data_IF_643261221689
#
_entry.id   IF_643261221689
#
_cell.length_a   1.000
_cell.length_b   1.000
_cell.length_c   1.000
_cell.angle_alpha   90.00
_cell.angle_beta   90.00
_cell.angle_gamma   90.00
#
_symmetry.space_group_name_H-M   'P 1'
#
loop_
_entity.id
_entity.type
_entity.pdbx_description
1 polymer ?
#
# COMPACT_ATOMS: atom_id res chain seq x y z
N UNK A 1 4.50 20.18 11.57
CA UNK A 1 3.58 20.96 11.02
C UNK A 1 3.97 20.62 9.12
N UNK A 2 4.98 20.70 8.48
CA UNK A 2 5.46 20.31 7.32
C UNK A 2 4.65 19.01 6.48
N UNK A 3 4.67 18.10 7.38
CA UNK A 3 4.51 16.71 6.56
C UNK A 3 3.55 16.44 6.29
N UNK A 4 2.29 16.87 7.08
CA UNK A 4 0.58 16.91 6.60
C UNK A 4 0.09 17.79 5.79
N UNK A 5 0.92 18.76 5.12
CA UNK A 5 0.74 19.55 4.04
C UNK A 5 1.21 18.71 2.79
N UNK A 6 2.12 18.08 2.62
CA UNK A 6 3.12 17.47 1.47
C UNK A 6 1.84 16.37 1.57
N UNK A 7 1.51 15.42 2.90
CA UNK A 7 0.62 14.14 2.87
C UNK A 7 -0.93 14.33 1.55
N UNK A 8 -1.29 15.89 2.30
CA UNK A 8 -2.48 16.34 1.86
C UNK A 8 -2.54 16.46 0.45
N UNK A 9 -1.30 17.37 0.21
CA UNK A 9 -0.75 17.50 -1.13
C UNK A 9 -1.19 16.63 -2.26
N UNK A 10 -0.58 15.52 -1.67
CA UNK A 10 -0.19 13.81 -2.44
C UNK A 10 -1.86 13.31 -2.64
N UNK A 11 -2.06 13.29 -1.58
CA UNK A 11 -3.82 12.60 -1.51
C UNK A 11 -4.78 13.17 -2.74
N UNK A 12 -4.41 14.84 -2.53
CA UNK A 12 -5.30 15.46 -3.20
C UNK A 12 -4.77 15.83 -4.91
N UNK A 13 -3.81 15.61 -5.39
CA UNK A 13 -3.21 15.06 -6.77
C UNK A 13 -4.42 13.86 -6.79
N UNK A 14 -3.46 13.01 -5.93
CA UNK A 14 -4.28 11.83 -6.83
C UNK A 14 -5.77 11.36 -6.75
N UNK A 15 -6.43 12.13 -5.73
CA UNK A 15 -7.95 12.44 -5.75
C UNK A 15 -8.34 12.97 -7.57
N UNK A 16 -7.62 14.56 -7.38
CA UNK A 16 -7.59 14.90 -8.63
C UNK A 16 -7.07 14.45 -9.89
N UNK A 17 -6.46 13.30 -10.21
CA UNK A 17 -6.67 12.50 -11.19
C UNK A 17 -7.16 11.73 -11.17
N UNK A 18 -7.36 11.04 -10.25
CA UNK A 18 -8.94 9.93 -10.40
C UNK A 18 -10.14 10.66 -10.75
N UNK A 19 -10.68 12.05 -10.51
CA UNK A 19 -11.75 12.75 -11.19
C UNK A 19 -11.20 12.83 -12.62
N UNK A 20 -10.00 13.54 -13.23
CA UNK A 20 -9.49 13.66 -14.07
C UNK A 20 -9.74 12.66 -15.17
N UNK A 21 -9.23 11.14 -15.05
CA UNK A 21 -8.92 10.29 -15.63
C UNK A 21 -10.86 9.53 -16.05
N UNK A 22 -11.58 9.69 -14.81
CA UNK A 22 -13.07 9.14 -14.56
C UNK A 22 -13.66 10.30 -15.69
N UNK A 23 -13.42 11.76 -15.59
CA UNK A 23 -14.03 12.48 -16.31
C UNK A 23 -13.38 12.15 -17.80
N UNK A 24 -12.19 11.81 -18.20
CA UNK A 24 -11.91 11.27 -19.26
C UNK A 24 -12.18 10.46 -20.07
N UNK A 25 -12.53 9.26 -19.24
CA UNK A 25 -12.99 8.24 -19.62
C UNK A 25 -14.55 8.27 -20.34
N UNK A 26 -15.19 9.04 -19.64
CA UNK A 26 -16.59 9.38 -20.10
C UNK A 26 -17.21 10.51 -21.15
N UNK A 27 -16.02 11.28 -21.56
CA UNK A 27 -15.72 11.82 -22.51
C UNK A 27 -15.47 10.83 -24.23
N UNK A 28 -14.73 10.29 -23.73
CA UNK A 28 -14.48 8.77 -24.66
C UNK A 28 -15.40 8.22 -24.69
N UNK A 29 -16.44 7.83 -24.00
CA UNK A 29 -17.31 6.40 -23.70
C UNK A 29 -16.81 5.27 -23.50
N UNK A 30 -15.99 5.31 -22.25
CA UNK A 30 -15.24 3.94 -22.03
C UNK A 30 -15.70 3.90 -21.25
N UNK A 31 -15.92 2.41 -20.24
CA UNK A 31 -16.69 2.14 -19.26
C UNK A 31 -15.39 2.65 -18.22
N UNK A 32 -15.83 3.53 -17.25
CA UNK A 32 -15.21 3.93 -15.90
C UNK A 32 -15.02 2.67 -15.00
N UNK A 33 -15.82 1.57 -15.00
CA UNK A 33 -15.23 0.61 -14.32
C UNK A 33 -13.79 -0.36 -14.48
N UNK A 34 -13.65 0.23 -15.69
CA UNK A 34 -12.25 -0.31 -16.38
C UNK A 34 -11.15 0.20 -15.93
N UNK A 35 -11.27 1.89 -15.21
CA UNK A 35 -10.06 1.99 -14.20
C UNK A 35 -9.60 1.84 -13.39
N UNK A 36 -10.16 0.37 -12.59
CA UNK A 36 -9.82 0.28 -11.08
C UNK A 36 -10.42 -1.92 -11.54
N UNK A 37 -10.67 -2.03 -13.00
CA UNK A 37 -10.57 -3.36 -13.25
C UNK A 37 -9.55 -3.76 -14.34
N UNK A 38 -8.55 -4.60 -13.86
CA UNK A 38 -8.11 -4.46 -14.99
C UNK A 38 -8.21 -5.98 -16.33
N UNK A 39 -8.53 -6.05 -16.99
CA UNK A 39 -8.65 -7.18 -18.41
C UNK A 39 -7.57 -8.42 -17.79
N UNK A 40 -8.25 -9.25 -18.66
CA UNK A 40 -6.84 -10.18 -18.61
C UNK A 40 -5.93 -9.16 -20.29
N UNK A 41 -6.82 -8.85 -20.83
CA UNK A 41 -5.89 -8.55 -21.82
C UNK A 41 -6.47 -6.64 -22.14
N UNK A 42 -5.65 -5.66 -21.64
CA UNK A 42 -6.13 -4.43 -21.43
C UNK A 42 -6.40 -3.70 -23.38
N UNK A 43 -7.80 -3.42 -23.49
CA UNK A 43 -8.15 -2.79 -24.67
C UNK A 43 -7.73 -1.54 -25.02
N UNK A 44 -7.89 -0.70 -24.12
CA UNK A 44 -7.40 0.85 -23.73
C UNK A 44 -6.56 0.96 -22.62
N UNK A 45 -6.12 2.20 -22.59
CA UNK A 45 -5.12 2.44 -21.77
C UNK A 45 -5.72 3.12 -20.63
N UNK A 46 -6.79 3.27 -20.39
CA UNK A 46 -7.55 3.32 -19.61
C UNK A 46 -7.91 1.91 -18.52
N UNK A 47 -7.58 0.80 -19.25
CA UNK A 47 -8.24 -0.16 -18.44
C UNK A 47 -7.01 -0.85 -17.31
N UNK A 48 -7.35 -1.16 -16.33
CA UNK A 48 -6.53 -1.43 -15.00
C UNK A 48 -5.66 -0.06 -14.35
N UNK A 49 -5.59 1.10 -15.05
CA UNK A 49 -4.86 2.47 -14.81
C UNK A 49 -4.80 2.46 -13.53
N UNK A 50 -5.57 2.70 -12.22
CA UNK A 50 -5.68 2.77 -11.28
C UNK A 50 -4.98 1.55 -10.23
N UNK A 51 -5.29 0.81 -10.82
CA UNK A 51 -5.26 -1.09 -10.24
C UNK A 51 -3.38 -1.09 -10.39
N UNK A 52 -3.37 -0.86 -11.56
CA UNK A 52 -1.28 -1.11 -11.91
C UNK A 52 -1.07 0.35 -10.78
N UNK A 53 -1.52 1.18 -10.84
CA UNK A 53 -1.11 2.18 -10.09
C UNK A 53 -0.79 1.78 -8.44
N UNK A 54 -1.73 1.27 -7.97
CA UNK A 54 -1.48 0.49 -6.93
C UNK A 54 -0.68 -0.22 -6.59
N UNK A 55 -0.31 -1.50 -7.51
CA UNK A 55 0.14 -2.02 -8.09
C UNK A 55 2.04 -1.88 -7.72
N UNK A 56 1.88 -0.56 -8.20
CA UNK A 56 3.33 0.01 -8.38
C UNK A 56 3.63 0.63 -7.12
N UNK A 57 2.57 1.29 -6.07
CA UNK A 57 2.69 2.22 -5.24
C UNK A 57 3.00 0.79 -3.73
N UNK A 58 2.49 -0.23 -4.01
CA UNK A 58 2.91 -1.91 -3.54
C UNK A 58 4.30 -1.72 -3.51
N UNK A 59 4.75 -1.75 -4.48
CA UNK A 59 6.20 -2.03 -4.58
C UNK A 59 7.29 -1.09 -4.15
N UNK A 60 7.16 0.31 -4.01
CA UNK A 60 7.56 1.55 -3.00
C UNK A 60 7.80 0.67 -1.56
N UNK A 61 7.42 0.60 -0.40
CA UNK A 61 7.76 -0.05 0.64
C UNK A 61 8.51 -1.25 0.95
N UNK A 62 8.29 -2.22 0.11
CA UNK A 62 9.48 -3.42 0.39
C UNK A 62 11.07 -2.83 0.02
N UNK A 63 11.21 -2.55 -1.64
CA UNK A 63 12.39 -1.96 -1.69
C UNK A 63 12.97 -0.55 -1.16
N UNK A 64 12.47 -0.05 -0.41
CA UNK A 64 12.82 1.51 0.37
C UNK A 64 13.57 0.92 1.99
N UNK A 65 12.38 0.15 2.09
CA UNK A 65 13.06 -0.57 3.09
C UNK A 65 13.95 -1.45 3.48
N UNK A 66 14.09 -2.11 2.35
CA UNK A 66 14.89 -3.44 2.36
C UNK A 66 16.44 -2.23 2.03
N UNK A 67 16.83 -1.14 0.76
CA UNK A 67 17.42 -0.52 0.81
C UNK A 67 18.27 0.05 1.88
N UNK A 68 17.29 0.92 2.88
CA UNK A 68 17.39 1.38 4.30
C UNK A 68 17.99 0.76 5.17
N UNK A 69 17.55 -0.47 5.43
CA UNK A 69 18.03 -1.90 6.14
C UNK A 69 19.65 -1.94 5.82
N UNK A 70 19.68 -2.16 4.60
CA UNK A 70 21.11 -2.52 3.86
C UNK A 70 22.10 -1.59 4.17
N UNK A 71 21.44 -0.32 3.87
CA UNK A 71 22.32 1.25 4.02
C UNK A 71 22.84 1.29 5.85
N UNK A 72 21.63 1.14 6.63
CA UNK A 72 21.75 1.39 8.02
C UNK A 72 22.94 0.27 9.21
N UNK A 73 22.72 -1.31 7.80
CA UNK A 73 23.38 -2.27 8.95
C UNK A 73 24.88 -1.90 8.48
N UNK A 74 25.19 -1.48 7.48
CA UNK A 74 26.57 -1.21 6.95
C UNK A 74 27.28 0.31 8.10
N UNK A 75 26.34 1.35 7.79
CA UNK A 75 26.51 2.62 8.20
C UNK A 75 26.40 2.75 10.16
N UNK A 76 25.37 1.97 10.71
CA UNK A 76 25.20 1.88 11.54
C UNK A 76 24.48 0.90 12.43
N UNK A 77 25.34 -0.24 12.35
CA UNK A 77 24.73 -1.57 12.50
C UNK A 77 24.08 -1.99 14.06
N UNK A 78 24.87 -1.25 15.09
CA UNK A 78 23.88 -1.16 16.09
C UNK A 78 22.52 -0.05 16.39
N UNK A 79 21.95 0.29 15.69
CA UNK A 79 20.61 0.94 15.45
C UNK A 79 19.54 0.33 15.50
N UNK A 80 18.95 0.41 16.79
CA UNK A 80 17.34 -0.33 17.19
C UNK A 80 16.22 -0.28 16.30
N UNK A 81 16.52 0.56 14.92
CA UNK A 81 15.13 0.66 14.39
C UNK A 81 15.75 -0.66 13.27
N UNK A 82 16.76 -1.34 13.35
CA UNK A 82 17.05 -2.04 12.25
C UNK A 82 16.01 -2.80 11.63
N UNK A 83 16.03 -3.68 13.15
CA UNK A 83 15.04 -4.44 12.78
C UNK A 83 13.87 -4.12 12.24
N UNK A 84 12.93 -3.40 13.06
CA UNK A 84 11.73 -2.93 12.56
C UNK A 84 11.80 -2.67 10.54
N UNK A 85 12.97 -2.14 10.73
CA UNK A 85 12.77 -1.56 9.10
C UNK A 85 13.21 -2.71 8.13
N UNK A 86 13.88 -3.67 8.81
CA UNK A 86 14.04 -5.18 7.84
C UNK A 86 12.50 -5.81 8.22
N UNK A 87 11.58 -6.19 9.21
CA UNK A 87 10.91 -6.98 9.26
C UNK A 87 9.53 -5.92 8.42
N UNK A 88 9.87 -4.47 8.27
CA UNK A 88 8.82 -3.97 7.31
C UNK A 88 8.74 -3.98 5.91
N UNK A 89 10.00 -4.53 5.65
CA UNK A 89 10.06 -4.98 4.07
C UNK A 89 9.74 -6.24 3.71
N UNK A 90 10.51 -7.28 4.97
CA UNK A 90 9.32 -8.61 4.67
C UNK A 90 8.09 -8.55 4.41
N UNK A 91 7.37 -8.13 5.74
CA UNK A 91 5.75 -7.86 5.79
C UNK A 91 5.31 -7.10 4.65
N UNK A 92 5.90 -6.15 3.56
CA UNK A 92 5.21 -5.42 2.45
C UNK A 92 5.40 -6.33 1.28
N UNK A 93 6.83 -7.09 1.13
CA UNK A 93 7.02 -7.74 0.27
C UNK A 93 6.40 -9.24 0.11
N UNK A 94 5.55 -9.65 1.31
CA UNK A 94 4.98 -10.62 1.01
C UNK A 94 3.39 -10.14 0.90
N UNK A 95 3.15 -8.71 1.26
CA UNK A 95 1.69 -7.46 0.60
C UNK A 95 2.13 -7.69 -0.79
N UNK A 96 2.79 -7.34 -1.27
CA UNK A 96 3.11 -6.65 -2.79
C UNK A 96 2.93 -8.46 -3.38
N UNK A 97 3.79 -9.33 -3.21
CA UNK A 97 3.34 -10.83 -3.64
C UNK A 97 1.99 -11.39 -3.89
N UNK A 98 0.94 -10.91 -2.76
CA UNK A 98 -0.23 -11.81 -2.86
C UNK A 98 -0.93 -10.32 -4.00
N UNK A 99 -0.55 -9.23 -3.64
CA UNK A 99 -1.39 -8.37 -4.69
C UNK A 99 -1.31 -8.65 -6.32
N UNK A 100 0.40 -8.44 -6.66
CA UNK A 100 0.54 -9.06 -7.50
C UNK A 100 0.65 -10.41 -8.41
N UNK A 101 0.40 -11.84 -7.35
CA UNK A 101 0.49 -12.64 -7.98
C UNK A 101 -1.52 -13.12 -8.02
N UNK A 102 -2.19 -12.65 -7.26
CA UNK A 102 -3.65 -12.14 -6.69
C UNK A 102 -3.00 -13.89 -5.75
N UNK A 103 -2.85 -14.23 -4.88
CA UNK A 103 -2.16 -15.40 -4.21
C UNK A 103 -3.77 -15.52 -3.51
N UNK A 104 -4.65 -15.23 -2.80
CA UNK A 104 -5.56 -14.99 -2.12
C UNK A 104 -7.33 -15.35 -3.22
N UNK A 105 -7.09 -15.24 -4.66
CA UNK A 105 -7.65 -16.04 -5.49
C UNK A 105 -7.28 -16.98 -6.32
N UNK A 106 -6.02 -17.19 -6.75
CA UNK A 106 -5.54 -18.36 -6.61
C UNK A 106 -5.33 -19.57 -5.78
N UNK A 107 -5.24 -19.29 -4.27
CA UNK A 107 -5.83 -20.10 -3.00
C UNK A 107 -7.19 -20.71 -3.40
N UNK A 108 -8.46 -19.81 -3.25
CA UNK A 108 -9.79 -19.90 -3.88
C UNK A 108 -9.90 -21.29 -5.03
N UNK A 109 -8.80 -20.81 -6.07
CA UNK A 109 -9.13 -21.77 -6.82
C UNK A 109 -8.65 -23.14 -6.74
N UNK A 110 -7.87 -23.24 -5.77
CA UNK A 110 -7.35 -24.47 -4.85
C UNK A 110 -8.29 -25.07 -3.72
N UNK A 111 -9.87 -24.33 -3.73
CA UNK A 111 -10.88 -24.96 -2.74
C UNK A 111 -10.46 -24.17 -1.49
N UNK A 112 -9.01 -23.07 -1.55
CA UNK A 112 -8.99 -22.84 -0.18
C UNK A 112 -9.86 -21.66 0.26
N UNK A 113 -10.85 -21.40 1.36
CA UNK A 113 -11.56 -19.84 1.66
C UNK A 113 -10.84 -18.53 1.58
N UNK A 114 -11.56 -17.70 0.48
CA UNK A 114 -10.58 -15.85 0.43
C UNK A 114 -10.38 -15.88 2.10
N UNK A 115 -11.40 -16.14 2.72
CA UNK A 115 -11.32 -15.62 4.52
C UNK A 115 -10.18 -16.55 5.30
N UNK A 116 -9.83 -17.54 4.83
CA UNK A 116 -8.69 -18.01 5.24
C UNK A 116 -7.22 -17.26 4.89
N UNK A 117 -7.44 -16.83 4.08
CA UNK A 117 -6.05 -15.91 3.13
C UNK A 117 -6.05 -14.96 4.04
N UNK A 118 -7.24 -14.23 4.42
CA UNK A 118 -7.64 -12.84 4.90
C UNK A 118 -7.26 -12.95 6.37
N UNK A 119 -7.43 -13.71 7.19
CA UNK A 119 -7.52 -14.73 8.24
C UNK A 119 -5.56 -14.08 8.93
N UNK A 120 -5.04 -15.41 8.00
CA UNK A 120 -3.69 -15.76 7.75
C UNK A 120 -2.99 -14.56 8.13
N UNK A 121 -3.23 -13.48 6.56
CA UNK A 121 -2.45 -12.17 6.89
C UNK A 121 -2.70 -11.00 7.73
N UNK A 122 -3.83 -10.93 8.26
CA UNK A 122 -4.44 -10.15 9.63
C UNK A 122 -3.50 -11.18 10.61
N UNK A 123 -3.67 -11.68 11.10
CA UNK A 123 -2.95 -12.31 12.04
C UNK A 123 -1.12 -11.84 11.68
N UNK A 124 -0.62 -11.76 10.47
CA UNK A 124 1.02 -12.13 10.62
C UNK A 124 1.10 -9.97 10.93
N UNK A 125 -0.07 -9.56 10.32
CA UNK A 125 -0.06 -7.59 10.34
C UNK A 125 -0.53 -7.76 11.73
N UNK A 126 -0.99 -8.43 12.51
CA UNK A 126 -1.03 -7.94 13.91
C UNK A 126 0.12 -8.29 14.59
N UNK A 127 0.34 -9.46 14.64
CA UNK A 127 1.96 -9.96 15.41
C UNK A 127 2.60 -8.31 15.20
N UNK A 128 3.20 -8.33 13.68
CA UNK A 128 3.91 -7.50 13.71
C UNK A 128 4.00 -6.57 14.28
N UNK A 129 1.94 -5.53 14.53
CA UNK A 129 1.82 -4.54 14.70
C UNK A 129 2.34 -4.44 16.21
N UNK A 130 1.82 -5.38 16.82
CA UNK A 130 2.57 -5.75 18.29
C UNK A 130 4.03 -5.89 18.56
N UNK A 131 4.54 -6.63 17.74
CA UNK A 131 6.06 -6.73 18.34
C UNK A 131 6.76 -4.96 17.94
N UNK A 132 6.04 -4.27 17.14
CA UNK A 132 6.99 -3.12 16.73
C UNK A 132 5.88 -1.83 17.45
N UNK A 133 4.86 -2.45 18.08
CA UNK A 133 3.85 -0.98 18.99
C UNK A 133 5.12 0.24 19.51
N UNK A 134 5.80 0.41 20.27
CA UNK A 134 6.64 1.31 20.62
C UNK A 134 7.18 2.24 19.63
N UNK A 135 7.64 1.47 18.39
CA UNK A 135 8.23 2.38 17.49
C UNK A 135 7.37 2.77 16.89
N UNK A 136 6.15 1.86 16.38
CA UNK A 136 4.92 2.50 15.48
C UNK A 136 4.37 3.85 15.94
N UNK A 137 3.95 3.74 17.20
CA UNK A 137 3.57 4.66 18.21
C UNK A 137 4.36 6.03 18.15
N UNK A 138 5.92 6.04 18.28
CA UNK A 138 6.47 7.28 17.83
C UNK A 138 6.74 7.83 16.48
N UNK A 139 6.33 6.89 15.67
CA UNK A 139 6.16 7.27 13.99
C UNK A 139 5.05 8.55 13.78
N UNK A 140 4.45 8.86 12.34
CA UNK A 140 3.76 9.36 12.06
C UNK A 140 2.50 8.32 11.97
N UNK A 141 1.88 7.55 12.96
CA UNK A 141 1.14 6.24 13.14
C UNK A 141 -0.08 6.44 12.24
N UNK A 142 -0.70 7.57 12.42
CA UNK A 142 -2.13 7.84 12.02
C UNK A 142 -1.85 7.97 10.74
N UNK A 143 -1.09 8.06 9.90
CA UNK A 143 -0.80 7.53 8.44
C UNK A 143 -0.91 5.86 8.24
N UNK A 144 0.03 5.20 9.00
CA UNK A 144 -0.29 4.07 8.78
C UNK A 144 -1.57 3.46 9.11
N UNK A 145 -2.56 4.17 10.16
CA UNK A 145 -3.56 3.61 10.44
C UNK A 145 -4.83 3.87 9.61
N UNK A 146 -4.61 5.09 8.88
CA UNK A 146 -5.64 5.61 7.72
C UNK A 146 -5.63 4.98 6.52
N UNK A 147 -4.05 4.39 6.20
CA UNK A 147 -3.75 3.37 5.26
C UNK A 147 -4.36 1.80 5.67
N UNK A 148 -4.56 1.42 6.66
CA UNK A 148 -5.07 0.22 6.98
C UNK A 148 -6.77 0.22 7.37
N UNK A 149 -6.70 1.01 7.36
CA UNK A 149 -8.55 1.48 7.45
C UNK A 149 -8.73 1.43 6.04
N UNK A 150 -8.26 2.90 5.04
CA UNK A 150 -8.39 2.01 4.05
C UNK A 150 -8.62 1.16 3.20
N UNK A 151 -7.47 0.10 3.58
CA UNK A 151 -7.55 -1.39 3.12
C UNK A 151 -8.11 -2.25 3.69
N UNK A 152 -8.32 -1.87 4.79
CA UNK A 152 -9.51 -2.82 5.29
C UNK A 152 -11.19 -2.99 4.91
N UNK A 153 -11.22 -1.40 4.60
CA UNK A 153 -12.66 -1.04 3.76
C UNK A 153 -12.56 -1.94 2.51
N UNK A 154 -12.01 -1.76 1.54
CA UNK A 154 -11.35 -2.37 0.56
C UNK A 154 -11.76 -3.60 0.42
N UNK A 155 -11.27 -4.33 1.33
CA UNK A 155 -11.16 -6.03 1.65
C UNK A 155 -12.99 -6.71 1.89
N UNK A 156 -13.08 -5.48 3.05
CA UNK A 156 -14.49 -5.66 3.61
C UNK A 156 -16.15 -6.10 2.19
N UNK A 157 -15.67 -4.84 1.14
CA UNK A 157 -16.37 -4.51 0.13
C UNK A 157 -16.44 -5.18 -0.88
N UNK A 158 -14.64 -5.81 -1.44
CA UNK A 158 -14.42 -6.87 -2.12
C UNK A 158 -14.94 -8.32 -1.68
N UNK A 159 -15.07 -8.74 -0.26
CA UNK A 159 -15.59 -9.99 0.61
C UNK A 159 -17.07 -10.10 0.12
N UNK A 160 -17.70 -8.84 0.15
CA UNK A 160 -19.24 -9.00 0.60
C UNK A 160 -19.86 -8.97 -0.82
N UNK A 161 -19.10 -8.96 -1.48
CA UNK A 161 -20.04 -8.90 -3.10
C UNK A 161 -20.42 -7.77 -3.32
N UNK A 162 -20.14 -6.17 -2.95
CA UNK A 162 -21.71 -5.70 -2.79
C UNK A 162 -21.42 -4.92 -4.25
N UNK A 163 -22.74 -5.34 -5.32
CA UNK A 163 -22.12 -5.23 -6.59
C UNK A 163 -22.81 -4.56 -7.73
N UNK A 164 -23.55 -3.34 -6.72
CA UNK A 164 -24.00 -2.16 -7.46
C UNK A 164 -22.98 -1.11 -7.31
N UNK A 165 -22.02 -0.80 -7.18
CA UNK A 165 -21.21 0.30 -6.80
C UNK A 165 -19.85 -0.37 -6.56
N UNK A 166 -19.46 -1.38 -6.87
CA UNK A 166 -18.19 -2.74 -6.19
C UNK A 166 -16.80 -1.92 -7.16
N UNK A 167 -16.61 -1.61 -8.16
CA UNK A 167 -15.20 -1.01 -8.36
C UNK A 167 -14.83 0.11 -8.31
N UNK A 168 -15.34 0.65 -8.23
CA UNK A 168 -14.66 2.32 -7.54
C UNK A 168 -15.27 2.59 -5.93
N UNK A 169 -16.03 1.69 -4.86
CA UNK A 169 -15.98 1.73 -3.85
C UNK A 169 -14.97 0.75 -3.15
N UNK A 170 -14.20 -0.33 -3.97
CA UNK A 170 -13.22 -1.01 -3.37
C UNK A 170 -12.34 -0.22 -3.63
N UNK A 171 -11.96 0.38 -4.91
CA UNK A 171 -11.11 0.96 -6.29
C UNK A 171 -9.80 1.86 -5.33
N UNK A 172 -10.82 2.84 -4.86
CA UNK A 172 -10.95 4.18 -4.36
C UNK A 172 -9.75 3.86 -3.19
N UNK A 173 -10.32 3.52 -1.65
CA UNK A 173 -9.95 2.74 -0.54
C UNK A 173 -8.78 2.21 -0.74
N UNK A 174 -8.89 1.40 -2.16
CA UNK A 174 -7.23 0.15 -2.23
C UNK A 174 -6.31 1.52 -2.50
N UNK A 175 -6.45 2.13 -3.56
CA UNK A 175 -5.58 2.91 -4.36
C UNK A 175 -5.12 4.05 -3.20
N UNK A 176 -6.23 4.83 -2.24
CA UNK A 176 -5.16 5.42 -0.94
C UNK A 176 -4.79 4.91 -0.16
N UNK A 177 -4.87 3.95 0.52
CA UNK A 177 -4.43 2.66 1.04
C UNK A 177 -2.66 2.30 1.09
N UNK A 178 -3.03 2.50 -0.76
CA UNK A 178 -1.41 2.20 -1.32
C UNK A 178 -0.45 3.69 -0.88
N UNK A 179 -1.11 4.68 -1.27
CA UNK A 179 -0.77 6.13 -1.35
C UNK A 179 0.22 6.23 0.19
N UNK A 180 -0.92 5.72 1.46
CA UNK A 180 -0.65 6.57 2.69
C UNK A 180 0.68 5.15 2.85
N UNK A 181 0.28 3.88 2.70
CA UNK A 181 1.49 3.06 3.32
C UNK A 181 2.84 3.22 2.61
N UNK A 182 2.74 3.75 1.02
CA UNK A 182 4.18 4.19 0.70
C UNK A 182 4.87 5.77 1.06
N UNK A 183 3.83 6.70 1.62
CA UNK A 183 4.41 7.30 1.68
C UNK A 183 4.73 7.32 3.65
N UNK A 184 4.32 6.33 4.17
CA UNK A 184 4.90 6.41 5.81
C UNK A 184 5.65 5.80 5.53
N UNK A 185 6.09 4.64 4.88
CA UNK A 185 7.76 3.86 4.78
C UNK A 185 8.16 4.43 4.70
N UNK A 186 8.43 5.64 3.64
CA UNK A 186 9.26 6.76 3.01
C UNK A 186 9.95 7.20 3.25
N UNK A 187 8.94 8.14 4.41
CA UNK A 187 9.30 9.17 5.62
C UNK A 187 10.01 8.45 6.52
N UNK A 188 9.59 7.32 6.92
CA UNK A 188 10.46 6.57 8.11
C UNK A 188 11.98 6.64 7.77
N UNK A 189 11.78 5.55 6.68
CA UNK A 189 13.03 5.40 5.87
C UNK A 189 13.94 6.38 5.74
N UNK A 190 13.21 7.70 5.25
CA UNK A 190 14.26 9.08 4.80
C UNK A 190 14.54 9.04 6.12
N UNK A 191 14.13 9.37 7.08
CA UNK A 191 14.21 10.17 8.70
C UNK A 191 15.32 9.26 9.27
N UNK A 192 15.19 7.70 8.66
CA UNK A 192 16.25 6.94 9.85
C UNK A 192 17.57 6.41 8.86
N UNK A 193 18.26 7.28 7.59
CA UNK A 193 18.60 6.99 6.48
C UNK A 193 19.35 8.73 6.58
N UNK A 194 18.54 9.59 7.01
CA UNK A 194 19.35 10.69 7.05
C UNK A 194 20.00 11.33 8.41
N UNK A 195 19.17 10.54 9.60
CA UNK A 195 20.23 10.93 10.83
C UNK A 195 20.77 9.79 10.90
N UNK A 196 21.25 8.85 10.22
CA UNK A 196 22.47 7.90 10.38
C UNK A 196 23.84 8.78 9.39
N UNK A 197 22.91 9.06 8.03
CA UNK A 197 24.28 9.98 8.11
C UNK A 197 24.99 11.61 8.20
N UNK A 198 23.76 12.06 8.95
CA UNK A 198 24.38 13.54 10.06
C UNK A 198 25.14 13.13 11.07
N UNK A 199 25.53 11.78 11.34
CA UNK A 199 26.20 11.57 12.68
C UNK A 199 27.56 11.39 12.07
N UNK A 200 27.71 10.71 10.93
CA UNK A 200 29.03 10.09 10.31
C UNK A 200 29.89 11.24 9.63
N UNK A 201 29.18 12.35 9.30
CA UNK A 201 30.25 13.54 9.00
C UNK A 201 30.16 14.25 10.46
#
# INVERSE_FOLDING_TARGET
MKNYHFILAINGIFLLLVVLFTAWAKLLNLPTEGLFSPPESPQYLTDGLFTYTFQLLCCIPPVVCAFSYALLKKTRPKNLNNNFILYSALLMLGFLINEKYRIHITLVYAGIPKLTTITIYALIAFSYGKAFWKIIKSTPYRLLLTSIALLSIAILIDSLQLTTISTFSEGIPKLFSGINAALYFWLICYKEVTYSLSKNT
#
